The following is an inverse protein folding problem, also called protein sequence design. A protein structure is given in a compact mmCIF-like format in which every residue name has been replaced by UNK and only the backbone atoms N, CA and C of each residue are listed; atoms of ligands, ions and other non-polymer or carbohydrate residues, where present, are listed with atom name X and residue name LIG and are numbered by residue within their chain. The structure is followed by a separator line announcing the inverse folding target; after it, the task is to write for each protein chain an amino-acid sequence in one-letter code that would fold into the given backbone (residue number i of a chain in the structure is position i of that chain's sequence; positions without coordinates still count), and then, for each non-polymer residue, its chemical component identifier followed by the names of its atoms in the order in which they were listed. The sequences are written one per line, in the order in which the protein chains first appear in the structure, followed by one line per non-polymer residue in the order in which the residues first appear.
data_IF_089184170962
#
_entry.id   IF_089184170962
#
_cell.length_a   1.000
_cell.length_b   1.000
_cell.length_c   1.000
_cell.angle_alpha   90.00
_cell.angle_beta   90.00
_cell.angle_gamma   90.00
#
_symmetry.space_group_name_H-M   'P 1'
#
loop_
_entity.id
_entity.type
_entity.pdbx_description
1 polymer ?
#
# COMPACT_ATOMS: atom_id res chain seq x y z
N UNK A 1 -5.38 -3.33 -0.93
CA UNK A 1 -5.85 -5.33 -1.32
C UNK A 1 -6.40 -5.84 -0.33
N UNK A 2 -8.14 -5.39 -0.39
CA UNK A 2 -8.82 -6.40 0.20
C UNK A 2 -9.43 -7.63 -0.32
N UNK A 3 -9.72 -8.71 0.01
CA UNK A 3 -10.14 -9.80 -0.36
C UNK A 3 -10.74 -9.87 -1.91
N UNK A 4 -11.52 -9.02 -1.90
CA UNK A 4 -12.28 -8.07 -3.98
C UNK A 4 -10.90 -8.08 -4.36
N UNK A 5 -10.23 -7.65 -3.88
CA UNK A 5 -8.49 -7.65 -4.86
C UNK A 5 -7.65 -8.77 -5.20
N UNK A 6 -8.00 -9.46 -4.14
CA UNK A 6 -6.93 -10.80 -4.45
C UNK A 6 -7.91 -11.81 -5.33
N UNK A 7 -9.38 -11.65 -5.34
CA UNK A 7 -9.84 -12.77 -6.29
C UNK A 7 -9.97 -12.04 -7.51
N UNK A 8 -10.07 -11.02 -7.81
CA UNK A 8 -9.66 -10.17 -9.62
C UNK A 8 -8.73 -10.48 -10.07
N UNK A 9 -7.14 -10.41 -8.23
CA UNK A 9 -6.36 -10.39 -9.28
C UNK A 9 -5.91 -12.01 -9.71
N UNK A 10 -6.41 -13.32 -9.00
CA UNK A 10 -5.79 -14.52 -9.44
C UNK A 10 -6.34 -14.61 -10.61
N UNK A 11 -8.14 -14.33 -10.76
CA UNK A 11 -9.03 -14.24 -12.07
C UNK A 11 -7.81 -13.60 -13.31
N UNK A 12 -7.28 -12.38 -13.58
CA UNK A 12 -6.25 -11.69 -14.16
C UNK A 12 -5.19 -12.65 -13.87
N UNK A 13 -4.61 -12.69 -13.15
CA UNK A 13 -2.94 -13.45 -13.17
C UNK A 13 -3.17 -14.74 -14.04
N UNK A 14 -4.52 -15.44 -13.65
CA UNK A 14 -4.61 -16.99 -15.17
C UNK A 14 -4.76 -16.24 -15.97
N UNK A 15 -5.75 -15.33 -16.77
CA UNK A 15 -6.08 -15.23 -17.56
C UNK A 15 -4.45 -14.81 -18.63
N UNK A 16 -3.67 -13.72 -18.05
CA UNK A 16 -2.81 -13.67 -18.36
C UNK A 16 -1.69 -14.74 -19.23
N UNK A 17 -1.98 -16.05 -18.29
CA UNK A 17 -1.13 -17.32 -18.52
C UNK A 17 -2.24 -18.62 -19.35
N UNK A 18 -2.82 -17.28 -20.39
CA UNK A 18 -3.83 -18.35 -21.23
C UNK A 18 -4.64 -19.31 -20.75
N UNK A 19 -4.90 -18.90 -19.19
CA UNK A 19 -5.95 -19.67 -18.94
C UNK A 19 -6.60 -19.08 -18.68
N UNK A 20 -8.16 -19.79 -18.78
CA UNK A 20 -9.06 -20.35 -17.57
C UNK A 20 -9.57 -19.03 -16.69
N UNK A 21 -9.08 -18.82 -15.17
CA UNK A 21 -8.92 -17.84 -14.67
C UNK A 21 -9.90 -17.97 -13.00
N UNK A 22 -10.48 -18.36 -12.71
CA UNK A 22 -10.80 -18.44 -11.48
C UNK A 22 -10.24 -19.64 -10.91
N UNK A 23 -10.13 -20.86 -11.30
CA UNK A 23 -9.21 -21.94 -10.68
C UNK A 23 -8.10 -22.25 -10.55
N UNK A 24 -7.06 -20.99 -11.36
CA UNK A 24 -6.25 -20.31 -10.94
C UNK A 24 -5.68 -20.14 -9.60
N UNK A 25 -4.79 -20.47 -9.01
CA UNK A 25 -4.00 -20.54 -7.64
C UNK A 25 -2.79 -19.58 -7.30
N UNK A 26 -3.11 -18.12 -6.91
CA UNK A 26 -1.67 -17.70 -6.90
C UNK A 26 -0.89 -17.81 -5.65
N UNK A 27 0.48 -17.18 -6.20
CA UNK A 27 1.81 -17.42 -5.12
C UNK A 27 1.64 -17.68 -3.72
N UNK A 28 0.41 -16.64 -3.40
CA UNK A 28 0.03 -16.34 -1.78
C UNK A 28 -1.03 -16.95 -1.60
N UNK A 29 -1.84 -18.09 -2.43
CA UNK A 29 -2.98 -18.73 -1.89
C UNK A 29 -2.67 -20.20 -1.92
N UNK A 30 -1.43 -20.20 -2.38
CA UNK A 30 -0.21 -21.39 -1.52
C UNK A 30 0.10 -21.81 -0.79
N UNK A 31 -0.26 -20.66 0.74
CA UNK A 31 0.04 -20.75 1.61
C UNK A 31 -0.89 -21.08 2.54
N UNK A 32 0.22 -22.21 3.58
CA UNK A 32 -0.77 -23.44 4.10
C UNK A 32 -2.00 -22.44 5.49
N UNK A 33 -2.03 -20.95 5.65
CA UNK A 33 -2.46 -20.62 6.62
C UNK A 33 -3.35 -19.08 5.94
N UNK A 34 -4.53 -19.11 6.61
CA UNK A 34 -4.84 -17.67 5.65
C UNK A 34 -5.35 -17.09 7.40
N UNK A 35 -5.34 -15.86 7.17
CA UNK A 35 -6.24 -15.09 8.33
C UNK A 35 -6.74 -13.81 7.57
N UNK A 36 -8.03 -13.29 8.25
CA UNK A 36 -8.42 -11.69 8.38
C UNK A 36 -7.60 -10.72 9.33
N UNK A 37 -7.59 -9.49 8.72
CA UNK A 37 -7.26 -8.48 9.51
C UNK A 37 -8.24 -7.48 9.75
N UNK A 38 -8.88 -6.96 10.84
CA UNK A 38 -9.31 -6.01 11.41
C UNK A 38 -8.64 -4.80 10.87
N UNK A 39 -8.99 -3.66 10.62
CA UNK A 39 -7.99 -2.76 10.52
C UNK A 39 -8.55 -1.35 10.90
N UNK A 40 -9.87 -0.98 11.39
CA UNK A 40 -10.37 0.35 12.15
C UNK A 40 -9.42 0.83 13.01
N UNK A 41 -9.14 2.29 13.01
CA UNK A 41 -8.47 2.97 13.72
C UNK A 41 -8.75 3.74 15.18
N UNK A 42 -7.85 4.23 16.15
CA UNK A 42 -8.29 4.41 17.26
C UNK A 42 -9.92 5.74 16.99
N UNK A 43 -10.06 6.12 16.12
CA UNK A 43 -10.60 7.52 15.26
C UNK A 43 -12.07 6.97 14.49
N UNK A 44 -11.74 6.00 13.33
CA UNK A 44 -12.31 5.65 12.34
C UNK A 44 -12.43 4.10 12.08
N UNK A 45 -13.91 4.27 11.70
CA UNK A 45 -14.36 2.86 11.30
C UNK A 45 -13.49 2.18 10.05
N UNK A 46 -13.34 2.99 9.32
CA UNK A 46 -12.67 2.81 7.74
C UNK A 46 -11.30 3.54 8.03
N UNK A 47 -10.20 2.77 8.41
CA UNK A 47 -8.97 4.01 8.39
C UNK A 47 -7.89 4.52 7.26
N UNK A 48 -7.09 5.11 7.60
CA UNK A 48 -6.51 5.69 6.57
C UNK A 48 -4.36 4.24 6.44
N UNK A 49 -3.90 4.73 5.72
CA UNK A 49 -2.87 3.92 5.16
C UNK A 49 -1.57 4.47 6.66
N UNK A 50 -1.74 5.44 6.98
CA UNK A 50 -0.73 5.87 8.05
C UNK A 50 -0.99 5.12 9.25
N UNK A 51 -2.55 5.70 10.43
CA UNK A 51 -2.77 4.37 10.75
C UNK A 51 -2.51 3.03 11.02
N UNK A 52 -2.96 2.47 9.83
CA UNK A 52 -2.64 0.67 9.55
C UNK A 52 -1.02 0.32 9.36
N UNK A 53 -0.17 1.18 8.73
CA UNK A 53 0.77 0.52 8.87
C UNK A 53 1.85 0.85 9.84
N UNK A 54 1.22 2.15 10.81
CA UNK A 54 1.49 2.21 12.15
C UNK A 54 1.16 0.66 12.91
N UNK A 55 -0.18 0.64 13.10
CA UNK A 55 -0.47 -0.72 13.94
C UNK A 55 0.69 -1.94 13.12
N UNK A 56 0.60 -2.23 11.56
CA UNK A 56 1.31 -3.31 10.95
C UNK A 56 2.58 -3.80 11.28
N UNK A 57 3.65 -2.56 11.66
CA UNK A 57 4.81 -2.26 11.50
C UNK A 57 5.07 -1.65 13.32
N UNK A 58 4.28 -1.25 13.87
CA UNK A 58 4.64 -0.83 14.83
C UNK A 58 3.93 -1.57 16.81
N UNK A 59 3.14 -2.15 16.15
CA UNK A 59 2.01 -3.10 16.69
C UNK A 59 0.94 -2.50 17.86
N UNK A 60 0.74 -1.05 17.22
CA UNK A 60 -0.14 -0.18 18.06
C UNK A 60 -0.75 0.12 17.45
N UNK A 61 -2.58 0.36 17.56
CA UNK A 61 -3.42 1.24 16.80
C UNK A 61 -3.10 2.76 17.07
N UNK A 62 -3.91 3.43 16.21
CA UNK A 62 -3.48 5.05 16.82
C UNK A 62 -4.45 5.92 15.65
N UNK A 63 -4.61 6.76 15.97
CA UNK A 63 -5.77 7.98 15.03
C UNK A 63 -5.24 8.04 13.30
N UNK A 64 -5.78 8.55 12.43
CA UNK A 64 -6.04 8.51 11.30
C UNK A 64 -5.09 9.78 11.01
N UNK A 65 -4.21 9.78 9.61
CA UNK A 65 -3.50 10.05 9.39
C UNK A 65 -2.11 10.44 10.05
N UNK A 66 -1.72 9.89 10.89
CA UNK A 66 -0.46 9.89 11.82
C UNK A 66 0.41 8.73 11.46
N UNK A 67 1.09 8.85 11.64
CA UNK A 67 2.67 7.51 11.23
C UNK A 67 3.92 7.54 12.95
N UNK A 68 3.66 6.11 12.84
CA UNK A 68 4.40 5.92 14.30
C UNK A 68 4.41 6.74 15.42
N UNK A 69 3.71 7.16 15.73
CA UNK A 69 3.14 7.72 17.28
C UNK A 69 1.71 6.79 17.66
N UNK A 70 1.74 7.16 19.07
CA UNK A 70 0.20 6.44 19.43
C UNK A 70 -0.93 7.15 19.72
N UNK A 71 -2.27 6.96 19.97
CA UNK A 71 -3.63 7.67 19.95
C UNK A 71 -3.47 9.05 21.23
N UNK A 72 -2.42 9.04 21.85
CA UNK A 72 -2.71 10.27 22.44
C UNK A 72 -2.29 11.56 21.73
N UNK A 73 -1.62 11.54 20.59
CA UNK A 73 -1.20 12.71 19.37
C UNK A 73 -2.68 12.45 18.79
N UNK A 74 -2.74 14.54 18.83
CA UNK A 74 -3.61 14.95 17.73
C UNK A 74 -2.76 15.07 16.19
N UNK A 75 -3.77 14.55 15.26
CA UNK A 75 -2.99 14.76 13.63
C UNK A 75 -2.88 16.56 13.51
N UNK A 76 -2.20 16.25 12.53
CA UNK A 76 -1.56 17.72 12.28
C UNK A 76 -0.94 18.22 13.53
N UNK A 77 -0.95 17.83 14.26
CA UNK A 77 0.02 18.84 15.70
C UNK A 77 1.01 18.65 16.33
N UNK A 78 2.17 19.18 15.85
CA UNK A 78 3.24 18.76 16.16
C UNK A 78 3.95 19.03 18.06
N UNK A 79 3.59 20.00 18.25
CA UNK A 79 3.02 20.12 20.08
C UNK A 79 3.08 18.53 20.74
N UNK A 80 2.17 17.98 20.34
CA UNK A 80 0.98 16.49 20.15
C UNK A 80 1.75 15.18 20.75
N UNK A 81 2.80 15.03 19.13
CA UNK A 81 3.28 13.87 19.28
C UNK A 81 4.47 14.00 20.04
N UNK A 82 4.93 14.79 20.75
CA UNK A 82 6.84 14.67 21.59
C UNK A 82 5.86 13.55 22.78
N UNK A 83 6.30 12.37 22.60
CA UNK A 83 6.83 11.33 23.60
C UNK A 83 5.64 10.53 23.64
N UNK A 84 5.54 10.59 22.39
CA UNK A 84 3.87 9.48 21.66
C UNK A 84 4.58 8.39 20.72
N UNK A 85 5.99 8.76 20.60
CA UNK A 85 6.73 7.71 19.34
C UNK A 85 6.96 6.29 19.92
N UNK A 86 6.03 5.48 18.97
CA UNK A 86 6.36 3.52 18.74
C UNK A 86 6.98 3.00 17.83
N UNK A 87 7.91 2.38 18.56
CA UNK A 87 9.08 1.91 17.86
C UNK A 87 8.71 0.54 17.00
N UNK A 88 8.93 0.90 15.50
CA UNK A 88 9.15 0.02 14.27
C UNK A 88 9.29 -1.71 14.81
N UNK A 89 9.28 -2.69 13.92
CA UNK A 89 9.42 -3.68 13.67
C UNK A 89 11.07 -3.68 13.04
N UNK A 90 11.21 -2.71 12.15
CA UNK A 90 12.39 -2.38 11.11
C UNK A 90 13.43 -1.86 12.29
N UNK A 91 13.35 -1.18 13.43
CA UNK A 91 14.08 -0.53 14.61
C UNK A 91 14.44 -1.39 15.71
N UNK A 92 13.71 -2.64 16.05
CA UNK A 92 13.91 -3.58 16.69
C UNK A 92 15.02 -4.71 16.03
N UNK A 93 15.03 -4.66 14.71
CA UNK A 93 15.85 -5.23 13.89
C UNK A 93 17.16 -4.45 13.80
N UNK A 94 17.23 -3.33 13.51
CA UNK A 94 18.78 -2.59 13.59
C UNK A 94 19.10 -2.17 14.69
N UNK A 95 18.13 -2.31 15.84
CA UNK A 95 18.49 -2.96 17.19
C UNK A 95 19.48 -4.24 17.64
N UNK A 96 19.34 -4.86 16.95
CA UNK A 96 20.58 -6.60 16.95
C UNK A 96 20.54 -6.65 15.94
N UNK A 97 21.22 -5.21 14.95
CA UNK A 97 22.32 -5.32 13.77
C UNK A 97 21.96 -6.41 12.79
N UNK A 98 21.03 -6.75 12.85
CA UNK A 98 20.52 -7.37 11.63
C UNK A 98 20.25 -6.05 10.42
N UNK A 99 20.01 -6.47 8.93
CA UNK A 99 20.29 -6.16 7.98
C UNK A 99 18.52 -5.87 7.30
N UNK A 100 18.57 -4.51 7.65
CA UNK A 100 16.77 -4.01 7.02
C UNK A 100 17.08 -3.24 5.64
N UNK A 101 15.19 -3.34 4.90
CA UNK A 101 15.10 -3.11 3.72
C UNK A 101 14.05 -2.94 3.46
N UNK A 102 13.31 -1.22 3.32
CA UNK A 102 11.92 -1.15 2.86
C UNK A 102 12.26 -0.96 0.77
N UNK A 103 11.29 -2.11 1.01
CA UNK A 103 10.84 -1.98 -0.99
C UNK A 103 9.78 -1.35 -0.89
N UNK A 104 9.01 -0.39 -0.43
CA UNK A 104 8.02 -0.22 -1.13
C UNK A 104 7.90 0.70 -2.40
N UNK A 105 7.11 0.28 -2.84
CA UNK A 105 6.92 0.70 -3.98
C UNK A 105 6.60 2.00 -4.46
N UNK A 106 6.01 2.54 -3.87
CA UNK A 106 5.17 4.32 -3.43
C UNK A 106 6.30 5.05 -2.71
N UNK A 107 5.89 6.20 -2.45
CA UNK A 107 6.75 7.35 -2.75
C UNK A 107 7.38 6.82 -1.41
N UNK A 108 8.90 6.56 -0.60
CA UNK A 108 9.50 6.22 0.28
C UNK A 108 8.94 6.92 1.62
N UNK A 109 8.56 8.27 1.52
CA UNK A 109 7.69 8.95 2.34
C UNK A 109 6.59 8.72 2.80
N UNK A 110 5.83 8.22 1.89
CA UNK A 110 4.78 7.96 1.94
C UNK A 110 4.17 6.85 3.52
N UNK A 111 2.99 7.13 4.13
CA UNK A 111 2.13 6.45 4.78
C UNK A 111 2.99 5.17 5.24
N UNK A 112 2.96 4.05 4.64
CA UNK A 112 3.01 2.56 4.31
C UNK A 112 4.74 2.42 5.12
N UNK A 113 5.45 2.95 4.14
CA UNK A 113 6.73 2.86 3.85
C UNK A 113 7.21 3.31 4.84
N UNK A 114 6.79 5.34 5.75
CA UNK A 114 7.29 5.66 6.33
C UNK A 114 6.99 5.69 7.85
N UNK A 115 6.05 4.77 8.05
CA UNK A 115 5.65 4.05 9.00
C UNK A 115 6.37 3.13 9.74
N UNK A 116 8.02 2.35 8.90
CA UNK A 116 9.00 1.97 9.51
C UNK A 116 10.05 2.81 9.80
N UNK A 117 10.00 3.84 10.09
CA UNK A 117 11.19 4.90 10.35
C UNK A 117 10.98 6.26 10.41
N UNK A 118 9.52 6.57 10.84
CA UNK A 118 9.24 8.04 10.89
C UNK A 118 8.36 8.17 11.86
N UNK A 119 8.30 8.96 12.68
CA UNK A 119 7.14 9.74 13.74
C UNK A 119 6.78 11.05 13.77
N UNK A 120 5.10 10.83 12.98
CA UNK A 120 4.86 12.76 12.12
C UNK A 120 2.98 12.44 12.49
N UNK A 121 3.15 13.73 13.12
CA UNK A 121 1.42 13.73 13.11
C UNK A 121 0.66 13.84 11.98
N UNK A 122 0.78 14.08 11.11
CA UNK A 122 0.60 13.98 9.69
C UNK A 122 1.08 13.18 8.70
N UNK A 123 0.88 11.99 7.84
CA UNK A 123 1.16 11.66 6.75
C UNK A 123 1.46 12.22 5.25
N UNK A 124 1.08 14.25 5.57
CA UNK A 124 1.28 14.56 4.16
C UNK A 124 2.42 15.53 4.77
N UNK A 125 3.28 15.26 6.17
CA UNK A 125 4.51 16.09 6.28
C UNK A 125 5.71 14.93 5.31
N UNK A 126 5.21 14.92 4.39
CA UNK A 126 6.04 14.20 3.60
C UNK A 126 7.44 14.81 3.36
N UNK A 127 7.79 16.08 2.85
CA UNK A 127 8.84 17.07 3.01
C UNK A 127 8.83 18.05 3.16
N UNK A 128 9.85 19.12 3.49
CA UNK A 128 9.65 20.69 3.92
C UNK A 128 9.25 21.63 2.29
N UNK A 129 7.42 21.51 2.45
CA UNK A 129 7.03 21.90 1.06
C UNK A 129 6.50 23.76 0.90
N UNK A 130 6.25 24.29 2.44
CA UNK A 130 6.02 24.67 2.76
C UNK A 130 4.60 25.50 2.70
N UNK A 131 3.75 24.29 2.24
CA UNK A 131 1.96 24.06 2.09
C UNK A 131 1.55 22.77 3.47
N UNK A 132 2.11 21.44 3.70
CA UNK A 132 1.81 20.66 4.33
C UNK A 132 2.57 20.65 6.03
N UNK A 133 4.24 20.83 5.26
CA UNK A 133 4.87 21.15 6.61
C UNK A 133 6.08 22.39 6.02
N UNK A 134 6.54 23.36 7.08
CA UNK A 134 7.57 24.51 7.17
C UNK A 134 7.96 24.86 8.22
N UNK A 135 8.03 26.70 8.37
CA UNK A 135 8.93 26.91 9.55
C UNK A 135 8.05 27.03 10.82
N UNK A 136 6.84 26.43 10.54
CA UNK A 136 5.70 26.92 11.78
C UNK A 136 6.00 25.77 12.62
N UNK A 137 5.94 23.94 12.00
CA UNK A 137 6.31 22.78 12.41
C UNK A 137 7.43 22.60 12.74
N UNK A 138 8.81 23.53 12.23
CA UNK A 138 9.90 22.83 12.97
C UNK A 138 10.36 23.74 13.84
N UNK A 139 9.62 25.65 14.23
CA UNK A 139 9.71 25.87 15.44
C UNK A 139 8.81 24.85 16.71
N UNK A 140 8.30 24.11 16.16
CA UNK A 140 7.72 23.35 17.52
C UNK A 140 8.68 22.43 17.52
N UNK A 141 9.66 21.90 16.52
CA UNK A 141 10.80 20.74 17.43
C UNK A 141 10.22 19.30 15.94
N UNK A 142 9.37 19.78 15.32
CA UNK A 142 8.91 18.54 14.42
C UNK A 142 10.04 18.67 13.14
N UNK A 143 10.46 17.60 12.54
CA UNK A 143 10.83 17.40 11.03
C UNK A 143 10.10 16.55 10.10
N UNK A 144 10.03 17.01 9.20
CA UNK A 144 9.91 16.55 7.50
C UNK A 144 10.14 14.88 7.31
N UNK A 145 9.57 14.05 6.86
CA UNK A 145 9.39 12.57 6.95
C UNK A 145 10.96 12.10 5.89
N UNK A 146 10.90 12.96 4.64
CA UNK A 146 12.27 12.92 4.12
C UNK A 146 13.63 12.57 4.78
N UNK A 147 13.47 14.21 5.44
CA UNK A 147 14.44 14.59 6.51
C UNK A 147 14.46 13.25 7.86
N UNK A 148 13.46 12.92 8.57
CA UNK A 148 14.01 11.75 9.31
C UNK A 148 14.24 10.68 8.83
N UNK A 149 13.83 9.85 7.47
CA UNK A 149 14.62 9.06 7.06
C UNK A 149 15.96 8.79 6.70
N UNK A 150 17.03 10.30 6.32
CA UNK A 150 18.14 10.37 5.90
C UNK A 150 19.04 11.12 7.15
N UNK A 151 18.14 11.46 8.18
CA UNK A 151 19.19 12.09 9.17
C UNK A 151 19.06 11.71 10.54
N UNK A 152 17.64 11.04 10.94
CA UNK A 152 17.32 10.25 12.74
C UNK A 152 17.15 8.60 12.08
N UNK A 153 16.28 8.55 11.06
CA UNK A 153 16.52 7.39 10.94
C UNK A 153 17.99 6.08 11.22
N UNK A 154 18.43 4.61 11.93
CA UNK A 154 19.28 4.37 11.63
C UNK A 154 19.83 4.18 10.31
N UNK A 155 20.89 3.35 9.54
CA UNK A 155 21.20 3.05 7.88
C UNK A 155 20.20 1.78 7.79
N UNK A 156 19.81 1.95 6.28
CA UNK A 156 18.72 1.12 5.73
C UNK A 156 19.51 0.62 4.94
N UNK A 157 19.69 -0.50 5.06
CA UNK A 157 20.63 -1.22 3.58
C UNK A 157 20.13 -1.15 2.32
N UNK A 158 18.44 -1.55 2.47
CA UNK A 158 17.61 -1.65 0.92
C UNK A 158 16.80 -0.36 1.07
N UNK A 159 17.14 0.49 0.67
CA UNK A 159 16.03 1.68 0.07
C UNK A 159 15.39 1.55 -1.59
N UNK A 160 14.33 1.43 -1.87
CA UNK A 160 13.97 1.10 -2.90
C UNK A 160 12.12 1.56 -2.90
N UNK A 161 12.19 3.09 -3.50
CA UNK A 161 10.61 3.59 -3.53
C UNK A 161 10.60 4.66 -4.00
N UNK A 162 9.54 5.47 -4.29
CA UNK A 162 9.16 6.62 -5.43
C UNK A 162 9.76 7.82 -4.57
N UNK A 163 9.23 9.28 -4.56
CA UNK A 163 9.04 10.37 -3.98
C UNK A 163 10.22 11.27 -3.92
N UNK A 164 11.71 11.05 -5.06
CA UNK A 164 12.43 12.02 -5.09
C UNK A 164 12.23 13.27 -4.88
N UNK A 165 11.12 13.92 -5.29
CA UNK A 165 10.28 15.37 -5.30
C UNK A 165 11.16 15.72 -3.74
N UNK A 166 10.98 14.92 -2.80
CA UNK A 166 10.57 15.40 -1.30
C UNK A 166 11.85 15.62 -0.85
N UNK A 167 12.93 15.06 -1.73
CA UNK A 167 14.59 15.16 -1.42
C UNK A 167 14.92 16.47 -2.21
N UNK A 168 14.61 16.99 -3.64
CA UNK A 168 15.18 17.81 -3.74
C UNK A 168 14.92 19.21 -3.81
N UNK A 169 15.54 20.42 -3.93
CA UNK A 169 15.19 22.00 -3.98
C UNK A 169 14.19 22.07 -4.94
N UNK A 170 13.13 23.17 -4.95
CA UNK A 170 12.54 23.55 -5.94
C UNK A 170 13.19 23.68 -6.95
N UNK A 171 14.49 24.09 -7.15
CA UNK A 171 15.32 24.74 -8.09
C UNK A 171 16.31 23.12 -8.88
N UNK A 172 16.31 22.56 -8.94
CA UNK A 172 16.61 21.21 -8.91
C UNK A 172 15.64 20.22 -9.67
N UNK A 173 15.82 20.15 -11.15
CA UNK A 173 14.91 19.36 -12.47
C UNK A 173 15.45 17.91 -12.02
N UNK A 174 14.33 17.54 -12.17
CA UNK A 174 14.44 15.69 -11.69
C UNK A 174 14.89 14.96 -12.94
N UNK A 175 15.96 14.22 -12.68
CA UNK A 175 17.06 12.96 -13.54
C UNK A 175 15.96 12.55 -14.17
N UNK A 176 15.56 12.13 -14.35
CA UNK A 176 14.14 11.32 -14.81
C UNK A 176 13.06 11.61 -16.15
N UNK A 177 12.40 13.11 -15.16
CA UNK A 177 11.75 13.80 -16.58
C UNK A 177 12.62 15.97 -15.65
N UNK A 178 13.34 16.04 -16.79
CA UNK A 178 13.57 17.23 -16.38
C UNK A 178 12.03 18.51 -16.62
N UNK A 179 11.04 18.33 -16.60
CA UNK A 179 9.77 19.20 -16.45
C UNK A 179 9.39 18.65 -15.41
N UNK A 180 10.00 18.21 -14.56
CA UNK A 180 9.49 18.31 -12.53
C UNK A 180 10.48 18.55 -12.48
N UNK A 181 10.42 19.52 -10.94
CA UNK A 181 11.01 19.80 -10.13
C UNK A 181 10.95 19.16 -8.72
N UNK A 182 12.21 19.45 -8.24
CA UNK A 182 12.10 19.20 -6.46
C UNK A 182 10.92 19.75 -6.10
N UNK A 183 10.61 19.53 -4.27
CA UNK A 183 9.26 20.30 -3.93
C UNK A 183 9.60 21.06 -2.69
N UNK A 184 11.36 20.38 -2.20
CA UNK A 184 11.63 21.45 -1.11
C UNK A 184 12.20 22.62 -1.19
N UNK A 185 11.35 23.77 -0.24
CA UNK A 185 11.47 25.21 -0.27
C UNK A 185 12.57 26.12 0.56
N UNK A 186 13.19 24.54 1.65
CA UNK A 186 14.45 24.95 2.57
C UNK A 186 15.89 24.85 1.73
N UNK A 187 15.27 25.07 0.16
CA UNK A 187 16.63 24.79 -0.50
C UNK A 187 17.76 23.68 -0.23
N UNK A 188 17.74 22.90 0.45
CA UNK A 188 18.53 21.62 0.67
C UNK A 188 17.61 20.21 -0.01
N UNK A 189 19.44 20.09 -0.54
CA UNK A 189 19.14 18.55 -1.11
C UNK A 189 19.36 17.21 -0.06
N UNK A 190 18.17 16.20 -0.57
CA UNK A 190 18.86 15.11 0.81
C UNK A 190 18.86 14.04 -0.22
N UNK A 191 19.14 13.85 -1.65
CA UNK A 191 19.36 12.90 -2.44
C UNK A 191 20.56 12.46 -3.41
N UNK A 192 21.66 13.35 -3.10
CA UNK A 192 23.32 13.31 -3.46
C UNK A 192 23.46 11.88 -3.48
N UNK A 193 22.67 10.98 -3.01
CA UNK A 193 22.83 9.86 -2.43
C UNK A 193 22.21 8.71 -3.29
N UNK A 194 20.73 8.54 -3.18
CA UNK A 194 19.96 7.86 -3.04
C UNK A 194 18.75 8.03 -4.15
N UNK A 195 17.58 6.70 -4.36
CA UNK A 195 16.86 6.58 -5.84
C UNK A 195 15.11 5.89 -5.31
N UNK A 196 14.94 5.06 -6.36
CA UNK A 196 13.48 5.52 -6.70
C UNK A 196 12.23 3.88 -6.59
N UNK A 197 11.19 4.21 -7.16
CA UNK A 197 10.15 3.70 -8.03
C UNK A 197 8.81 2.43 -7.73
N UNK A 198 7.34 2.89 -8.37
CA UNK A 198 6.27 2.14 -8.07
C UNK A 198 5.03 2.74 -7.47
N UNK A 199 3.76 2.03 -7.39
CA UNK A 199 2.41 3.08 -7.50
C UNK A 199 0.80 2.63 -7.34
N UNK A 200 0.58 1.30 -7.00
CA UNK A 200 -0.85 0.29 -6.97
C UNK A 200 -1.48 1.47 -6.19
N UNK A 201 -1.90 1.99 -5.13
CA UNK A 201 -3.04 2.63 -4.66
C UNK A 201 -3.15 4.03 -5.09
N UNK A 202 -2.68 4.60 -5.57
CA UNK A 202 -2.80 5.53 -6.68
C UNK A 202 -3.56 5.71 -8.09
N UNK A 203 -3.52 4.47 -8.66
CA UNK A 203 -4.20 3.80 -9.74
C UNK A 203 -5.54 3.85 -8.98
N UNK A 204 -5.88 3.13 -8.38
CA UNK A 204 -6.94 2.91 -7.55
C UNK A 204 -7.74 4.50 -6.88
N UNK A 205 -6.88 5.22 -6.33
CA UNK A 205 -7.32 6.47 -5.96
C UNK A 205 -7.91 7.53 -7.64
N UNK A 206 -7.28 7.12 -8.87
CA UNK A 206 -7.61 7.79 -9.98
C UNK A 206 -8.28 6.97 -10.50
N UNK A 207 -9.44 5.81 -10.43
CA UNK A 207 -9.68 4.73 -10.82
C UNK A 207 -9.76 4.18 -12.32
N UNK A 208 -7.65 4.32 -12.10
CA UNK A 208 -7.11 3.74 -13.54
C UNK A 208 -6.89 2.03 -12.60
N UNK A 209 -7.98 1.08 -13.18
CA UNK A 209 -7.88 -0.14 -12.57
C UNK A 209 -6.70 -0.87 -13.40
N UNK A 210 -6.70 -0.95 -14.62
CA UNK A 210 -5.63 -1.38 -15.19
C UNK A 210 -4.25 -0.74 -14.82
N UNK A 211 -3.82 0.62 -14.59
CA UNK A 211 -2.52 0.94 -14.13
C UNK A 211 -2.44 -0.32 -12.28
N UNK A 212 -3.72 -0.25 -11.39
CA UNK A 212 -3.65 -0.51 -10.43
C UNK A 212 -3.52 -2.11 -10.20
N UNK A 213 -3.99 -2.37 -11.24
CA UNK A 213 -3.94 -4.37 -11.64
C UNK A 213 -2.58 -4.75 -12.63
N UNK A 214 -2.21 -3.88 -13.40
CA UNK A 214 -0.93 -3.87 -13.69
C UNK A 214 0.30 -4.03 -12.62
N UNK A 215 0.82 -2.82 -11.83
CA UNK A 215 1.38 -2.66 -10.98
C UNK A 215 1.59 -3.81 -9.67
N UNK A 216 -0.16 -4.18 -9.67
CA UNK A 216 -0.28 -5.41 -8.42
C UNK A 216 0.66 -6.80 -9.05
N UNK A 217 1.01 -7.04 -10.54
CA UNK A 217 0.99 -8.52 -11.17
C UNK A 217 3.06 -7.55 -10.88
N UNK A 218 3.37 -6.84 -10.86
CA UNK A 218 4.54 -6.68 -10.48
C UNK A 218 5.19 -6.77 -9.54
N UNK A 219 4.31 -6.09 -8.63
CA UNK A 219 4.24 -6.89 -6.64
C UNK A 219 4.24 -8.19 -6.47
N UNK A 220 3.44 -9.15 -7.13
CA UNK A 220 3.67 -10.09 -7.02
C UNK A 220 4.67 -11.24 -8.05
N UNK A 221 5.28 -10.88 -9.07
CA UNK A 221 6.19 -10.87 -9.50
C UNK A 221 7.45 -10.48 -8.69
N UNK A 222 7.46 -9.42 -8.07
CA UNK A 222 8.60 -9.18 -7.05
C UNK A 222 8.57 -10.50 -5.86
N UNK A 223 7.17 -10.42 -5.62
CA UNK A 223 7.13 -12.09 -4.05
C UNK A 223 7.64 -13.26 -5.27
N UNK A 224 7.87 -13.79 -6.50
CA UNK A 224 8.19 -14.67 -6.67
C UNK A 224 9.81 -14.68 -6.92
N UNK A 225 10.18 -13.26 -7.82
CA UNK A 225 12.04 -13.14 -7.30
C UNK A 225 12.76 -13.84 -6.00
N UNK A 226 11.46 -13.07 -4.94
CA UNK A 226 12.29 -13.06 -3.47
C UNK A 226 12.15 -14.53 -2.91
N UNK A 227 11.43 -14.93 -3.20
CA UNK A 227 10.77 -17.22 -3.10
C UNK A 227 12.39 -17.33 -3.31
N UNK A 228 12.61 -17.34 -5.18
CA UNK A 228 13.92 -17.34 -5.92
C UNK A 228 15.28 -17.32 -4.85
N UNK A 229 15.49 -16.05 -5.11
CA UNK A 229 16.29 -15.59 -4.37
C UNK A 229 16.88 -16.45 -2.86
N UNK A 230 15.71 -16.41 -2.09
CA UNK A 230 15.58 -17.29 -0.76
C UNK A 230 15.67 -18.81 -1.02
N UNK A 231 15.04 -19.31 -2.09
CA UNK A 231 15.19 -20.70 -2.22
C UNK A 231 17.14 -21.13 -3.00
N UNK A 232 16.93 -20.03 -3.90
CA UNK A 232 18.29 -20.63 -4.19
C UNK A 232 19.84 -20.43 -3.01
N UNK A 233 19.48 -19.74 -2.64
CA UNK A 233 20.41 -19.51 -0.83
C UNK A 233 20.20 -20.40 0.05
N UNK A 234 19.36 -21.13 -0.21
CA UNK A 234 18.66 -22.55 0.15
C UNK A 234 18.04 -21.95 1.73
N UNK A 235 17.67 -20.53 2.39
CA UNK A 235 17.46 -19.97 3.51
C UNK A 235 15.43 -19.50 3.55
N UNK A 236 14.88 -20.34 2.13
CA UNK A 236 13.38 -19.70 1.92
C UNK A 236 12.67 -20.73 3.43
N UNK A 237 13.19 -21.64 3.92
CA UNK A 237 12.91 -22.26 4.94
C UNK A 237 13.00 -21.65 6.38
N UNK A 238 13.87 -20.72 6.80
CA UNK A 238 14.68 -20.25 7.96
C UNK A 238 13.73 -18.80 7.36
N UNK A 239 13.23 -18.48 6.58
CA UNK A 239 12.07 -16.87 6.00
C UNK A 239 11.33 -16.93 6.42
N UNK A 240 10.62 -16.48 7.60
CA UNK A 240 8.99 -15.95 7.47
C UNK A 240 8.89 -14.98 6.31
N UNK A 241 8.17 -15.26 5.35
CA UNK A 241 8.02 -13.92 4.25
C UNK A 241 6.29 -13.58 4.99
N UNK A 242 6.04 -12.51 4.68
CA UNK A 242 4.43 -12.52 5.33
C UNK A 242 3.86 -11.02 4.13
N UNK A 243 2.35 -10.89 3.10
CA UNK A 243 2.39 -10.55 2.39
C UNK A 243 1.06 -10.23 3.02
N UNK A 244 0.61 -8.71 2.57
CA UNK A 244 -0.28 -8.09 3.33
C UNK A 244 -1.06 -6.81 2.65
N UNK A 245 -1.59 -6.07 2.84
CA UNK A 245 -1.83 -4.72 2.57
C UNK A 245 -2.43 -3.59 3.75
N UNK A 246 -2.40 -2.85 3.87
CA UNK A 246 -2.54 -1.55 4.60
C UNK A 246 -4.11 -1.19 4.62
N UNK A 247 -5.05 -1.29 3.65
CA UNK A 247 -6.11 -1.20 3.53
C UNK A 247 -6.91 -1.97 1.91
N UNK A 248 -7.84 -1.81 1.73
CA UNK A 248 -8.92 -1.63 0.29
C UNK A 248 -8.50 -0.78 0.02
N UNK A 249 -10.09 -0.73 -1.17
CA UNK A 249 -10.00 0.38 -1.92
C UNK A 249 -11.34 -0.04 -2.51
N UNK A 250 -12.48 1.43 -2.91
CA UNK A 250 -13.45 1.58 -3.18
C UNK A 250 -13.79 0.70 -4.57
N UNK A 251 -12.91 -0.28 -5.00
CA UNK A 251 -12.85 -1.42 -6.24
C UNK A 251 -13.50 -2.65 -6.45
N UNK A 252 -14.87 -2.40 -7.05
CA UNK A 252 -15.21 -4.24 -7.31
C UNK A 252 -15.14 -4.11 -8.89
N UNK A 253 -15.55 -5.57 -8.93
CA UNK A 253 -15.76 -6.10 -10.30
C UNK A 253 -17.03 -7.10 -9.81
N UNK A 254 -17.41 -7.22 -11.31
CA UNK A 254 -18.81 -8.46 -11.73
C UNK A 254 -19.45 -8.63 -12.71
N UNK A 255 -20.68 -7.89 -12.56
CA UNK A 255 -21.79 -8.12 -14.02
C UNK A 255 -21.86 -9.24 -14.83
N UNK A 256 -21.97 -10.44 -13.85
CA UNK A 256 -21.98 -11.93 -14.45
C UNK A 256 -21.41 -12.22 -15.90
N UNK A 257 -20.17 -11.70 -15.75
CA UNK A 257 -19.15 -11.69 -17.21
C UNK A 257 -19.09 -13.36 -17.12
N UNK A 258 -19.17 -13.88 -18.64
CA UNK A 258 -19.03 -15.16 -19.08
C UNK A 258 -17.17 -15.52 -18.54
N UNK A 259 -16.48 -16.67 -17.78
CA UNK A 259 -15.44 -17.12 -17.68
C UNK A 259 -14.07 -17.09 -19.22
N UNK A 260 -13.31 -16.42 -18.49
CA UNK A 260 -12.15 -16.26 -19.90
C UNK A 260 -12.35 -14.69 -20.35
N UNK A 261 -13.45 -13.84 -19.69
CA UNK A 261 -13.82 -12.59 -21.14
C UNK A 261 -12.49 -11.60 -20.19
N UNK A 262 -12.07 -10.78 -20.89
CA UNK A 262 -11.18 -9.68 -20.64
C UNK A 262 -12.07 -8.47 -19.31
N UNK A 263 -11.09 -9.12 -18.43
CA UNK A 263 -11.62 -8.22 -17.04
C UNK A 263 -11.82 -6.85 -16.88
N UNK A 264 -11.03 -5.77 -17.76
CA UNK A 264 -11.59 -4.79 -18.28
C UNK A 264 -12.73 -4.37 -19.08
N UNK A 265 -13.09 -5.34 -19.76
CA UNK A 265 -14.15 -4.68 -20.82
C UNK A 265 -15.42 -4.46 -20.28
N UNK A 266 -16.75 -5.26 -21.02
CA UNK A 266 -18.05 -4.76 -20.88
C UNK A 266 -18.08 -6.43 -20.58
N UNK A 267 -19.64 -7.01 -19.85
CA UNK A 267 -20.24 -8.05 -19.38
C UNK A 267 -20.24 -8.80 -20.93
N UNK A 268 -20.52 -9.79 -21.07
CA UNK A 268 -20.47 -10.71 -22.80
C UNK A 268 -21.55 -11.54 -22.17
N UNK A 269 -22.30 -11.60 -21.39
CA UNK A 269 -23.51 -12.40 -21.02
C UNK A 269 -24.83 -11.56 -21.34
N UNK A 270 -25.38 -12.51 -22.40
CA UNK A 270 -26.13 -12.02 -23.14
C UNK A 270 -27.31 -11.53 -22.71
N UNK A 271 -27.91 -12.24 -21.47
CA UNK A 271 -28.81 -11.54 -20.55
C UNK A 271 -28.85 -10.23 -19.42
N UNK A 272 -27.11 -10.37 -19.42
CA UNK A 272 -26.70 -9.30 -18.57
C UNK A 272 -25.09 -8.24 -19.49
N UNK A 273 -25.51 -8.33 -20.59
CA UNK A 273 -24.29 -7.49 -20.92
C UNK A 273 -24.81 -6.11 -21.26
N UNK A 274 -25.99 -5.72 -21.08
CA UNK A 274 -26.28 -4.06 -21.21
C UNK A 274 -27.58 -3.92 -19.69
N UNK A 275 -27.55 -2.63 -19.34
CA UNK A 275 -28.35 -2.41 -18.45
C UNK A 275 -29.84 -2.59 -18.49
N UNK A 276 -30.38 -3.14 -17.38
CA UNK A 276 -31.87 -3.21 -17.57
C UNK A 276 -32.67 -1.94 -17.79
N UNK A 277 -31.82 -0.87 -16.99
CA UNK A 277 -32.52 0.87 -17.09
C UNK A 277 -32.71 1.24 -18.32
N UNK A 278 -31.41 1.32 -18.78
CA UNK A 278 -30.59 3.18 -19.33
C UNK A 278 -30.24 2.25 -20.66
N UNK A 279 -30.25 0.51 -20.94
CA UNK A 279 -29.11 0.08 -22.16
C UNK A 279 -28.47 0.14 -22.37
N UNK A 280 -27.41 0.86 -21.70
CA UNK A 280 -26.35 0.68 -22.06
C UNK A 280 -25.67 -0.17 -21.41
N UNK A 281 -23.87 -0.68 -22.16
CA UNK A 281 -22.73 -2.15 -21.99
C UNK A 281 -22.71 -1.97 -20.32
N UNK A 282 -22.40 -3.15 -19.90
CA UNK A 282 -22.47 -2.97 -18.27
C UNK A 282 -20.67 -3.50 -18.72
N UNK A 283 -19.79 -2.68 -17.56
CA UNK A 283 -18.44 -2.63 -17.11
C UNK A 283 -18.43 -3.47 -16.18
N UNK A 284 -16.93 -4.53 -16.40
CA UNK A 284 -16.94 -5.58 -15.09
C UNK A 284 -16.56 -5.21 -14.11
N UNK A 285 -15.46 -3.83 -14.23
CA UNK A 285 -14.69 -2.99 -13.22
C UNK A 285 -16.13 -1.68 -13.16
N UNK A 286 -16.34 -1.45 -11.72
CA UNK A 286 -16.85 -0.08 -11.27
C UNK A 286 -15.81 0.11 -10.13
N UNK A 287 -16.12 1.57 -9.40
CA UNK A 287 -15.79 2.13 -8.30
C UNK A 287 -16.89 2.81 -7.49
N UNK A 288 -16.77 2.46 -6.10
CA UNK A 288 -18.15 2.98 -5.37
C UNK A 288 -17.88 4.58 -5.30
N UNK A 289 -16.87 5.21 -5.41
CA UNK A 289 -16.93 6.58 -5.65
C UNK A 289 -15.41 6.75 -6.19
N UNK A 290 -14.94 8.19 -6.48
CA UNK A 290 -14.08 8.22 -7.36
C UNK A 290 -13.88 9.24 -8.61
N UNK A 291 -13.14 9.34 -9.22
CA UNK A 291 -13.01 10.27 -10.91
C UNK A 291 -13.97 9.66 -11.19
N UNK A 292 -13.91 10.21 -13.12
CA UNK A 292 -15.01 9.28 -13.81
C UNK A 292 -16.52 9.04 -13.44
N UNK A 293 -16.92 10.13 -13.02
CA UNK A 293 -18.70 9.72 -12.27
C UNK A 293 -19.52 9.89 -13.68
N UNK A 294 -20.03 8.89 -14.57
CA UNK A 294 -20.91 9.65 -15.45
C UNK A 294 -22.31 9.99 -15.49
N UNK A 295 -22.48 10.93 -15.35
CA UNK A 295 -24.04 11.67 -14.80
C UNK A 295 -24.82 10.71 -15.70
N UNK A 296 -24.47 10.88 -17.45
CA UNK A 296 -25.24 10.18 -17.90
C UNK A 296 -23.87 9.46 -19.13
N UNK A 297 -24.12 7.94 -19.13
CA UNK A 297 -23.40 7.18 -19.69
C UNK A 297 -24.06 7.10 -21.16
N UNK A 298 -23.03 7.22 -22.24
CA UNK A 298 -23.62 7.34 -23.71
C UNK A 298 -22.98 6.41 -24.64
N UNK A 299 -23.75 5.85 -25.53
CA UNK A 299 -23.20 4.79 -26.19
C UNK A 299 -21.75 5.18 -27.08
N UNK A 300 -22.01 6.25 -27.82
CA UNK A 300 -21.12 6.83 -28.20
C UNK A 300 -19.38 7.07 -27.50
N UNK A 301 -19.44 7.62 -26.02
CA UNK A 301 -18.03 7.20 -25.31
C UNK A 301 -18.20 6.26 -25.18
N UNK A 302 -19.02 5.13 -25.13
CA UNK A 302 -18.72 3.56 -24.21
C UNK A 302 -18.13 2.63 -25.56
N UNK A 303 -18.00 3.37 -26.44
CA UNK A 303 -17.75 2.52 -27.99
C UNK A 303 -16.77 3.04 -28.57
N UNK A 304 -16.18 4.04 -27.72
CA UNK A 304 -14.70 4.91 -27.82
C UNK A 304 -13.69 4.90 -26.58
N UNK A 305 -13.97 3.74 -25.97
CA UNK A 305 -12.96 3.39 -24.60
C UNK A 305 -12.13 2.28 -25.25
N UNK A 306 -10.47 2.74 -25.22
CA UNK A 306 -9.68 1.61 -25.47
C UNK A 306 -9.24 1.36 -23.72
N UNK A 307 -9.32 0.00 -23.84
CA UNK A 307 -9.70 -1.13 -22.75
C UNK A 307 -7.86 -1.22 -22.50
N UNK A 308 -7.14 -0.74 -23.46
CA UNK A 308 -5.51 -0.69 -23.21
C UNK A 308 -4.85 0.31 -22.45
N UNK A 309 -5.46 1.67 -22.59
CA UNK A 309 -5.08 2.76 -21.79
C UNK A 309 -5.26 2.40 -20.77
N UNK A 310 -3.93 2.87 -20.01
CA UNK A 310 -3.66 2.63 -18.64
C UNK A 310 -3.81 3.45 -17.90
N UNK A 311 -4.22 5.20 -18.30
CA UNK A 311 -4.78 5.89 -17.71
C UNK A 311 -6.21 6.33 -17.85
N UNK A 312 -7.04 5.19 -18.10
CA UNK A 312 -8.50 4.98 -18.65
C UNK A 312 -9.09 5.37 -17.05
N UNK A 313 -9.79 6.04 -16.63
CA UNK A 313 -10.50 5.66 -15.75
C UNK A 313 -12.38 5.11 -15.54
N UNK A 314 -12.21 3.96 -14.63
CA UNK A 314 -13.12 3.47 -14.86
C UNK A 314 -14.10 4.17 -14.13
N UNK A 315 -15.99 3.65 -14.04
CA UNK A 315 -16.92 4.70 -13.71
C UNK A 315 -17.01 4.09 -12.17
N UNK A 316 -17.46 5.42 -11.66
CA UNK A 316 -17.38 5.43 -10.05
C UNK A 316 -18.96 5.88 -9.91
N UNK A 317 -19.83 4.99 -8.97
CA UNK A 317 -21.40 5.39 -8.28
C UNK A 317 -21.12 7.01 -7.69
N UNK A 318 -20.35 7.44 -7.12
CA UNK A 318 -19.97 8.98 -6.66
C UNK A 318 -19.00 9.73 -6.97
N UNK A 319 -19.50 11.02 -7.62
CA UNK A 319 -18.26 11.55 -8.08
C UNK A 319 -17.19 12.38 -6.91
N UNK A 320 -16.01 12.39 -6.79
CA UNK A 320 -14.47 12.32 -6.25
C UNK A 320 -13.61 13.08 -6.99
N UNK A 321 -13.08 13.48 -6.61
CA UNK A 321 -11.29 13.88 -6.88
C UNK A 321 -10.36 13.01 -6.95
N UNK A 322 -10.81 12.22 -6.12
CA UNK A 322 -9.99 10.75 -6.05
C UNK A 322 -11.15 9.75 -5.27
N UNK A 323 -10.71 8.57 -5.65
CA UNK A 323 -11.50 7.37 -4.92
C UNK A 323 -10.95 7.26 -3.22
N UNK A 324 -12.02 6.85 -2.72
CA UNK A 324 -11.45 6.39 -0.90
C UNK A 324 -11.35 5.00 -0.93
N UNK A 325 -10.00 4.67 -0.13
CA UNK A 325 -9.80 3.93 0.78
C UNK A 325 -11.38 2.76 1.08
N UNK A 326 -11.31 1.66 1.43
CA UNK A 326 -12.20 0.72 1.95
C UNK A 326 -12.22 -0.16 3.37
N UNK A 327 -12.38 -0.17 3.74
CA UNK A 327 -12.67 -0.53 4.90
C UNK A 327 -12.77 -2.01 5.34
N UNK A 328 -13.42 -2.80 4.86
CA UNK A 328 -13.25 -4.37 4.50
C UNK A 328 -12.33 -5.07 5.24
N UNK A 329 -11.99 -6.30 5.36
CA UNK A 329 -10.83 -7.37 5.73
C UNK A 329 -9.63 -7.19 5.06
N UNK A 330 -8.41 -7.38 4.90
CA UNK A 330 -7.59 -7.79 4.10
C UNK A 330 -6.82 -8.74 4.22
N UNK A 331 -6.25 -9.33 3.23
CA UNK A 331 -5.87 -11.17 4.08
C UNK A 331 -4.09 -10.91 4.43
N UNK A 332 -3.88 -11.90 5.07
CA UNK A 332 -2.57 -11.65 5.60
C UNK A 332 -2.25 -13.12 4.92
N UNK A 333 -1.54 -13.40 4.32
CA UNK A 333 -0.24 -14.20 3.73
C UNK A 333 0.84 -14.91 4.42
N UNK A 334 1.41 -15.54 4.88
CA UNK A 334 2.73 -16.34 5.86
C UNK A 334 2.57 -17.29 5.55
N UNK A 335 3.74 -17.43 4.89
CA UNK A 335 4.77 -18.69 4.28
C UNK A 335 6.17 -18.73 5.36
N UNK A 336 6.71 -20.19 5.67
CA UNK A 336 8.24 -20.33 6.74
C UNK A 336 7.75 -19.85 8.19
N UNK A 337 8.88 -19.96 9.02
CA UNK A 337 8.80 -20.29 10.34
C UNK A 337 7.87 -19.42 10.77
N UNK A 338 6.89 -20.00 11.80
CA UNK A 338 5.43 -19.01 12.74
C UNK A 338 4.49 -19.07 11.30
N UNK A 339 5.02 -19.32 10.31
CA UNK A 339 3.54 -18.98 9.46
C UNK A 339 1.44 -19.28 9.97
N UNK A 340 2.01 -20.43 10.89
CA UNK A 340 1.18 -20.91 11.50
C UNK A 340 0.57 -19.77 12.68
N UNK A 341 1.12 -18.75 12.81
CA UNK A 341 0.41 -17.49 13.68
C UNK A 341 -0.57 -16.98 13.06
N UNK A 342 -0.27 -16.64 11.60
CA UNK A 342 -1.12 -15.98 10.50
C UNK A 342 -2.46 -16.69 10.35
N UNK A 343 -3.42 -17.58 11.05
CA UNK A 343 -4.76 -17.63 10.94
C UNK A 343 -5.86 -16.92 10.94
N UNK A 344 -7.00 -17.16 11.00
CA UNK A 344 -8.14 -16.81 11.31
C UNK A 344 -8.42 -15.42 11.37
N UNK A 345 -9.41 -14.73 11.75
CA UNK A 345 -9.49 -12.92 11.94
C UNK A 345 -8.98 -12.69 13.37
N UNK A 346 -7.51 -11.71 12.72
CA UNK A 346 -6.71 -11.28 13.73
C UNK A 346 -7.05 -9.71 13.55
N UNK A 347 -6.63 -8.81 14.94
CA UNK A 347 -6.09 -7.18 14.66
C UNK A 347 -5.26 -7.14 13.74
N UNK A 348 -4.84 -5.94 13.18
CA UNK A 348 -4.34 -5.62 11.81
C UNK A 348 -2.91 -5.62 12.56
N UNK A 349 -2.74 -5.06 13.90
CA UNK A 349 -1.90 -4.58 14.45
C UNK A 349 -0.95 -5.54 15.29
N UNK A 350 -1.69 -6.85 15.40
CA UNK A 350 -0.94 -7.97 15.46
C UNK A 350 0.14 -8.70 14.51
N UNK A 351 0.27 -8.36 13.40
CA UNK A 351 0.93 -8.86 12.58
C UNK A 351 2.50 -8.32 12.66
N UNK A 352 2.56 -7.02 13.16
CA UNK A 352 4.43 -6.72 14.03
C UNK A 352 4.30 -8.08 15.01
N UNK A 353 3.60 -7.87 15.89
CA UNK A 353 3.55 -9.10 17.25
C UNK A 353 3.69 -10.46 16.95
N UNK A 354 3.35 -10.79 15.69
CA UNK A 354 3.66 -12.04 15.25
C UNK A 354 4.98 -12.36 14.85
N UNK A 355 5.36 -11.50 13.85
CA UNK A 355 6.92 -11.22 12.93
C UNK A 355 7.91 -11.16 14.35
N UNK A 356 7.32 -10.16 15.11
CA UNK A 356 8.44 -10.01 16.16
C UNK A 356 8.52 -11.54 17.04
N UNK A 357 7.65 -11.42 17.73
CA UNK A 357 7.58 -13.29 18.07
C UNK A 357 8.24 -14.43 17.24
N UNK A 358 7.70 -14.78 16.10
CA UNK A 358 8.32 -15.47 15.21
C UNK A 358 10.20 -15.36 15.04
N UNK A 359 10.73 -13.67 15.20
CA UNK A 359 12.02 -13.61 14.89
C UNK A 359 12.48 -13.34 16.50
N UNK A 360 12.09 -13.50 17.27
CA UNK A 360 13.00 -13.48 18.66
C UNK A 360 13.23 -11.61 19.41
N UNK A 361 11.94 -10.89 18.46
CA UNK A 361 12.03 -9.34 18.52
C UNK A 361 11.77 -8.33 19.57
N UNK A 362 11.88 -7.55 19.66
CA UNK A 362 11.08 -6.66 20.77
C UNK A 362 10.87 -7.02 22.43
N UNK A 363 9.71 -7.08 22.62
CA UNK A 363 9.56 -7.67 24.09
C UNK A 363 9.65 -9.13 23.89
N UNK A 364 9.46 -9.84 23.04
CA UNK A 364 9.52 -11.15 22.52
C UNK A 364 10.80 -11.93 23.09
N UNK A 365 11.94 -11.13 22.99
CA UNK A 365 13.53 -11.61 23.20
C UNK A 365 14.19 -12.71 24.12
N UNK A 366 12.64 -12.58 25.10
CA UNK A 366 13.12 -14.00 26.52
C UNK A 366 11.85 -15.29 26.21
N UNK A 367 10.87 -15.12 25.55
CA UNK A 367 10.68 -16.45 25.08
C UNK A 367 11.00 -17.60 25.26
N UNK A 368 10.83 -18.48 25.10
CA UNK A 368 10.90 -20.02 25.21
C UNK A 368 10.94 -20.17 24.10
N UNK A 369 12.21 -20.93 23.67
CA UNK A 369 12.54 -21.28 22.09
C UNK A 369 13.56 -19.95 21.30
N UNK A 370 13.70 -19.07 21.84
CA UNK A 370 14.76 -17.80 21.11
C UNK A 370 16.05 -18.44 22.57
N UNK A 371 16.94 -18.05 21.61
CA UNK A 371 18.70 -17.74 21.92
C UNK A 371 18.76 -16.60 22.78
#
# INVERSE_FOLDING_TARGET
MGVPTITAGRIRKGQMLGQLGEDFITEMEQFSHLGLAKTYCTDHQTPDSAATATALLCGVKTSFGTIGIDGRASRGNCLSSHGTHVDSILKWAQELGHPVGIVATSRITHASPASAYAHSPDRKWEGYDSINFGEKEVAQGCVDIARQLVLQSPPIDILLGGGRRFFYPTQKPDVANSSLNGTRTDNISLIDDFWKGSRIDHGHHFTQARYALDDYVEFDNTIGQVKRILQDKGVLNDTLLVVTADHSNAFSFGADSARGSNLFGFSTLESLNVSTIDKMPVQIITYGNGPNFPAIRNKTYLDSIDLNDTEYRWPAAIPMVEATHAGEDVAVFAQGPWSHLFIGTMEQHTIAHKMAYAACWGAYKKRRGCK
#
